data_IF_669360499003
#
_entry.id   IF_669360499003
#
_cell.length_a   1.000
_cell.length_b   1.000
_cell.length_c   1.000
_cell.angle_alpha   90.00
_cell.angle_beta   90.00
_cell.angle_gamma   90.00
#
_symmetry.space_group_name_H-M   'P 1'
#
loop_
_entity.id
_entity.type
_entity.pdbx_description
1 polymer ?
#
# COMPACT_ATOMS: atom_id res chain seq x y z
N UNK A 1 42.36 28.53 -25.11
CA UNK A 1 41.20 27.81 -24.19
C UNK A 1 40.64 27.02 -25.25
N UNK A 2 40.67 25.66 -24.75
CA UNK A 2 39.50 24.80 -26.05
C UNK A 2 38.69 24.71 -25.47
N UNK A 3 37.59 24.81 -26.26
CA UNK A 3 36.51 24.10 -26.43
C UNK A 3 36.44 22.57 -26.43
N UNK A 4 36.20 22.01 -25.24
CA UNK A 4 36.77 20.21 -25.29
C UNK A 4 35.31 19.53 -26.18
N UNK A 5 35.47 19.03 -27.66
CA UNK A 5 34.75 18.24 -28.11
C UNK A 5 33.60 17.11 -26.88
N UNK A 6 32.98 16.54 -27.62
CA UNK A 6 32.04 16.18 -26.93
C UNK A 6 32.73 14.90 -27.78
N UNK A 7 32.49 13.36 -26.52
CA UNK A 7 32.98 12.31 -27.24
C UNK A 7 32.51 11.64 -28.72
N UNK A 8 33.00 11.57 -29.29
CA UNK A 8 32.42 10.57 -30.62
C UNK A 8 31.71 9.33 -30.24
N UNK A 9 30.92 8.89 -31.13
CA UNK A 9 30.07 7.60 -31.02
C UNK A 9 31.31 6.85 -30.88
N UNK A 10 31.30 5.68 -29.61
CA UNK A 10 32.12 4.70 -29.61
C UNK A 10 33.25 4.70 -28.81
N UNK A 11 33.64 5.69 -28.53
CA UNK A 11 34.48 5.96 -27.35
C UNK A 11 34.35 5.63 -26.12
N UNK A 12 35.33 4.77 -25.47
CA UNK A 12 34.57 5.01 -23.44
C UNK A 12 34.96 5.67 -22.72
N UNK A 13 34.49 7.19 -22.30
CA UNK A 13 35.05 8.05 -21.70
C UNK A 13 35.23 7.53 -20.28
N UNK A 14 36.61 7.87 -19.75
CA UNK A 14 37.09 7.48 -18.62
C UNK A 14 36.63 8.01 -17.27
N UNK A 15 36.26 9.24 -17.82
CA UNK A 15 35.78 10.32 -16.62
C UNK A 15 33.53 10.47 -16.87
N UNK A 16 33.04 9.57 -17.70
CA UNK A 16 31.99 10.09 -18.00
C UNK A 16 30.54 8.88 -17.31
N UNK A 17 29.67 9.01 -16.17
CA UNK A 17 28.98 8.18 -15.86
C UNK A 17 28.32 8.09 -17.49
N UNK A 18 27.61 6.63 -17.37
CA UNK A 18 26.57 6.09 -18.09
C UNK A 18 25.57 6.71 -17.14
N UNK A 19 24.40 6.98 -18.20
CA UNK A 19 23.29 7.88 -17.78
C UNK A 19 22.12 6.57 -17.68
N UNK A 20 21.95 6.42 -15.84
CA UNK A 20 21.19 5.61 -15.04
C UNK A 20 20.36 6.12 -14.51
N UNK A 21 19.13 5.80 -13.47
CA UNK A 21 19.01 5.98 -12.21
C UNK A 21 18.82 4.54 -11.71
N UNK A 22 18.30 4.83 -10.23
CA UNK A 22 18.30 4.14 -9.33
C UNK A 22 17.00 3.75 -8.38
N UNK A 23 16.06 2.91 -8.29
CA UNK A 23 15.35 3.01 -7.49
C UNK A 23 15.37 2.00 -6.64
N UNK A 24 14.76 1.92 -5.75
CA UNK A 24 14.29 1.42 -4.29
C UNK A 24 12.84 0.52 -4.14
N UNK A 25 13.22 -0.75 -5.02
CA UNK A 25 11.70 -1.44 -4.19
C UNK A 25 11.42 -3.01 -3.21
N UNK A 26 10.47 -2.98 -2.88
CA UNK A 26 10.66 -4.16 -2.19
C UNK A 26 10.34 -5.25 -2.73
N UNK A 27 10.52 -6.48 -1.89
CA UNK A 27 10.38 -7.98 -2.60
C UNK A 27 9.62 -8.03 -3.14
N UNK A 28 9.38 -9.19 -4.10
CA UNK A 28 8.54 -9.79 -4.96
C UNK A 28 7.09 -9.49 -4.04
N UNK A 29 5.97 -9.55 -4.92
CA UNK A 29 4.93 -9.35 -4.61
C UNK A 29 4.12 -10.35 -3.70
N UNK A 30 4.14 -11.78 -3.76
CA UNK A 30 4.33 -13.02 -3.27
C UNK A 30 5.19 -12.81 -2.30
N UNK A 31 5.75 -12.35 -1.64
CA UNK A 31 6.57 -12.75 -0.21
C UNK A 31 6.68 -11.12 0.14
N UNK A 32 6.04 -10.28 -0.06
CA UNK A 32 5.85 -9.11 1.12
C UNK A 32 4.58 -8.88 1.51
N UNK A 33 4.41 -9.43 2.68
CA UNK A 33 3.46 -9.35 3.85
C UNK A 33 2.58 -8.42 4.32
N UNK A 34 3.22 -7.09 4.42
CA UNK A 34 2.32 -6.06 4.50
C UNK A 34 3.37 -5.97 6.19
N UNK A 35 4.23 -6.59 6.69
CA UNK A 35 4.99 -6.10 7.42
C UNK A 35 5.80 -4.60 6.94
N UNK A 36 5.90 -3.28 7.76
CA UNK A 36 6.46 -2.35 6.91
C UNK A 36 5.83 -1.49 5.89
N UNK A 37 5.23 -0.02 6.13
CA UNK A 37 5.03 0.29 4.58
C UNK A 37 5.51 0.54 3.58
N UNK A 38 5.53 0.19 2.13
CA UNK A 38 6.52 0.64 1.49
C UNK A 38 5.67 0.91 -0.06
N UNK A 39 5.93 1.83 -0.56
CA UNK A 39 4.84 2.24 -1.34
C UNK A 39 5.93 3.36 -3.14
N UNK A 40 5.67 3.21 -3.93
CA UNK A 40 6.23 3.72 -5.42
C UNK A 40 5.20 4.11 -5.95
N UNK A 41 5.70 5.05 -7.17
CA UNK A 41 4.53 5.42 -8.31
C UNK A 41 5.57 3.91 -9.46
N UNK A 42 4.30 4.08 -10.26
CA UNK A 42 3.92 2.85 -10.73
C UNK A 42 4.09 3.29 -12.52
N UNK A 43 5.14 3.27 -13.04
CA UNK A 43 4.79 3.54 -14.56
C UNK A 43 3.56 2.77 -15.32
N UNK A 44 3.17 1.87 -15.01
CA UNK A 44 2.46 0.85 -14.94
C UNK A 44 0.59 1.69 -14.68
N UNK A 45 0.67 2.93 -14.29
CA UNK A 45 -0.63 3.59 -14.01
C UNK A 45 -0.67 4.30 -15.17
N UNK A 46 0.22 4.71 -15.73
CA UNK A 46 0.23 5.81 -17.22
C UNK A 46 -0.13 4.82 -18.39
N UNK A 47 0.33 3.58 -18.55
CA UNK A 47 0.50 2.96 -19.58
C UNK A 47 -0.22 1.59 -19.85
N UNK A 48 -1.57 1.62 -20.88
CA UNK A 48 -2.35 1.17 -21.25
C UNK A 48 -2.06 -0.90 -20.84
N UNK A 49 -1.98 -1.19 -19.63
CA UNK A 49 -1.68 -2.92 -19.22
C UNK A 49 -2.25 -3.89 -19.15
N UNK A 50 -3.14 -3.22 -18.21
CA UNK A 50 -4.78 -4.16 -18.23
C UNK A 50 -5.11 -4.40 -19.33
N UNK A 51 -5.73 -5.79 -19.36
CA UNK A 51 -7.01 -5.98 -20.28
C UNK A 51 -8.39 -5.86 -19.43
N UNK A 52 -8.88 -4.64 -19.84
CA UNK A 52 -10.06 -4.66 -19.52
C UNK A 52 -11.22 -5.55 -20.36
N UNK A 53 -11.92 -6.11 -19.98
CA UNK A 53 -13.05 -7.24 -20.64
C UNK A 53 -14.36 -6.03 -20.66
N UNK A 54 -14.10 -4.66 -21.28
CA UNK A 54 -15.59 -3.79 -21.29
C UNK A 54 -17.14 -4.86 -21.26
N UNK A 55 -16.73 -6.58 -22.39
CA UNK A 55 -18.13 -7.17 -22.51
C UNK A 55 -17.93 -9.03 -22.70
N UNK A 56 -18.70 -9.57 -22.35
CA UNK A 56 -18.27 -10.97 -22.49
C UNK A 56 -18.06 -11.72 -23.49
N UNK A 57 -18.82 -10.56 -24.77
CA UNK A 57 -18.92 -11.02 -26.28
C UNK A 57 -17.68 -10.39 -26.91
N UNK A 58 -16.34 -9.92 -26.46
CA UNK A 58 -15.31 -9.67 -26.80
C UNK A 58 -14.41 -10.46 -27.02
N UNK A 59 -13.81 -11.20 -27.65
CA UNK A 59 -12.96 -12.33 -27.27
C UNK A 59 -11.20 -11.62 -26.79
N UNK A 60 -11.49 -10.41 -27.07
CA UNK A 60 -10.07 -9.68 -26.59
C UNK A 60 -10.52 -8.75 -25.61
N UNK A 61 -9.47 -8.58 -24.56
CA UNK A 61 -9.28 -7.72 -23.87
C UNK A 61 -8.73 -6.41 -24.17
N UNK A 62 -9.41 -5.07 -24.15
CA UNK A 62 -8.62 -3.95 -24.56
C UNK A 62 -7.47 -3.40 -23.26
N UNK A 63 -6.50 -2.95 -24.00
CA UNK A 63 -5.96 -2.47 -22.80
C UNK A 63 -5.69 -1.16 -22.41
N UNK A 64 -6.64 -1.15 -21.23
CA UNK A 64 -6.52 0.22 -20.89
C UNK A 64 -5.82 0.54 -19.43
N UNK A 65 -5.68 2.25 -19.68
CA UNK A 65 -5.03 2.86 -18.47
C UNK A 65 -5.81 2.08 -17.03
N UNK A 66 -4.32 2.04 -16.00
CA UNK A 66 -5.50 1.38 -14.81
C UNK A 66 -5.13 3.09 -14.12
N UNK A 67 -5.11 3.97 -14.38
CA UNK A 67 -5.43 5.33 -13.49
C UNK A 67 -6.16 6.19 -14.59
N UNK A 68 -7.27 6.84 -14.52
CA UNK A 68 -7.80 7.76 -14.84
C UNK A 68 -7.89 9.08 -13.94
N UNK A 69 -8.02 10.18 -14.93
CA UNK A 69 -7.56 11.88 -14.15
C UNK A 69 -6.85 12.53 -13.97
N UNK A 70 -6.24 12.85 -13.04
CA UNK A 70 -5.09 14.01 -12.58
C UNK A 70 -3.41 12.92 -12.36
N UNK A 71 -2.98 12.95 -13.48
CA UNK A 71 -1.49 12.35 -13.41
C UNK A 71 -0.51 12.86 -12.58
N UNK A 72 -0.55 14.21 -12.71
CA UNK A 72 0.23 15.43 -11.84
C UNK A 72 -0.47 15.18 -10.67
N UNK A 73 -1.35 15.26 -10.11
CA UNK A 73 -1.91 14.69 -8.78
C UNK A 73 -1.72 13.66 -8.49
N UNK A 74 -1.52 12.68 -8.76
CA UNK A 74 -1.01 11.18 -8.58
C UNK A 74 0.46 11.60 -8.09
N UNK A 75 1.41 12.27 -9.20
CA UNK A 75 2.70 12.50 -8.73
C UNK A 75 2.92 13.17 -7.93
N UNK A 76 2.28 14.06 -7.50
CA UNK A 76 2.42 14.83 -6.14
C UNK A 76 2.18 14.47 -4.90
N UNK A 77 1.64 13.04 -4.81
CA UNK A 77 1.62 12.71 -3.61
C UNK A 77 2.64 11.56 -3.15
N UNK A 78 3.92 11.08 -4.19
CA UNK A 78 4.84 11.17 -3.67
C UNK A 78 6.12 12.11 -3.64
N UNK A 79 5.70 13.29 -4.90
CA UNK A 79 6.77 13.83 -4.93
C UNK A 79 6.96 15.37 -3.61
N UNK A 80 5.25 15.64 -3.51
CA UNK A 80 4.66 16.41 -2.11
C UNK A 80 6.10 16.02 -1.09
N UNK A 81 6.45 17.11 -0.09
CA UNK A 81 6.95 16.95 1.04
C UNK A 81 8.66 16.20 0.81
N UNK A 82 9.25 16.43 -0.36
CA UNK A 82 10.52 16.08 -0.72
C UNK A 82 11.34 16.76 0.18
N UNK A 83 12.32 17.25 0.88
CA UNK A 83 13.41 18.22 1.04
C UNK A 83 14.10 18.13 -0.19
N UNK A 84 14.93 17.90 -0.60
CA UNK A 84 15.81 17.54 -2.77
C UNK A 84 14.73 17.22 -3.15
N UNK A 85 14.60 17.91 -4.48
CA UNK A 85 14.41 17.08 -5.85
C UNK A 85 15.80 17.18 -6.59
N UNK A 86 15.15 15.90 -6.99
CA UNK A 86 16.93 15.66 -7.78
C UNK A 86 15.94 15.15 -9.27
N UNK A 87 17.08 15.49 -10.38
CA UNK A 87 16.87 15.38 -12.11
C UNK A 87 17.84 14.58 -12.59
N UNK A 88 17.97 13.17 -12.44
CA UNK A 88 19.33 12.32 -12.76
C UNK A 88 19.61 12.99 -14.15
N UNK A 89 20.62 13.34 -14.57
CA UNK A 89 20.67 13.27 -16.35
C UNK A 89 19.62 14.40 -16.71
N UNK A 90 19.15 15.39 -15.76
CA UNK A 90 17.72 15.78 -16.56
C UNK A 90 16.54 15.52 -16.51
N UNK A 91 16.34 13.98 -16.44
CA UNK A 91 15.12 13.52 -15.91
C UNK A 91 14.42 13.50 -15.09
N UNK A 92 13.42 13.61 -14.98
CA UNK A 92 12.29 13.49 -14.11
C UNK A 92 12.44 11.90 -12.85
N UNK A 93 12.49 12.22 -11.58
CA UNK A 93 12.84 11.26 -10.68
C UNK A 93 11.69 11.50 -9.42
N UNK A 94 10.64 10.22 -9.25
CA UNK A 94 9.98 10.43 -8.07
C UNK A 94 10.21 9.20 -7.09
N UNK A 95 10.53 9.48 -5.93
CA UNK A 95 10.67 8.45 -5.36
C UNK A 95 9.82 7.45 -4.83
N UNK A 96 10.59 6.43 -4.05
CA UNK A 96 10.03 5.61 -3.37
C UNK A 96 9.71 6.03 -2.12
N UNK A 97 8.86 5.73 -1.37
CA UNK A 97 8.48 6.20 0.03
C UNK A 97 8.36 4.42 1.35
N UNK A 98 9.10 4.49 2.30
CA UNK A 98 9.24 3.67 3.11
C UNK A 98 8.73 4.55 4.79
N UNK A 99 8.00 3.46 5.73
CA UNK A 99 7.70 3.60 6.83
C UNK A 99 7.70 2.31 7.62
N UNK A 100 9.14 2.55 8.37
CA UNK A 100 9.39 1.69 9.46
C UNK A 100 9.42 2.26 10.57
N UNK A 101 9.53 1.67 12.00
CA UNK A 101 9.39 1.74 12.96
C UNK A 101 10.97 2.19 13.77
N UNK A 102 10.82 2.80 14.58
CA UNK A 102 12.29 3.18 15.23
C UNK A 102 12.34 2.08 15.69
N UNK A 103 13.70 1.43 16.41
CA UNK A 103 14.46 0.39 17.20
C UNK A 103 14.06 0.93 18.70
N UNK A 104 13.76 2.00 19.10
CA UNK A 104 13.51 2.19 20.84
C UNK A 104 11.58 2.25 20.65
N UNK A 105 10.74 1.83 19.66
CA UNK A 105 9.28 1.09 19.80
C UNK A 105 9.67 -0.29 19.97
N UNK A 106 9.65 -0.36 21.16
CA UNK A 106 8.95 -2.00 21.68
C UNK A 106 7.70 -2.08 22.29
N UNK A 107 7.41 -3.70 21.17
CA UNK A 107 6.17 -3.83 21.78
C UNK A 107 6.04 -4.77 23.25
N UNK A 108 5.75 -3.98 24.04
CA UNK A 108 5.99 -4.91 25.74
C UNK A 108 5.40 -6.37 26.03
N UNK A 109 4.26 -6.67 25.03
CA UNK A 109 3.43 -7.62 24.97
C UNK A 109 4.00 -9.15 23.96
N UNK A 110 5.15 -8.61 22.54
CA UNK A 110 5.29 -10.12 22.16
C UNK A 110 6.82 -9.93 21.37
N UNK A 111 7.59 -11.31 21.11
CA UNK A 111 8.60 -11.77 20.84
C UNK A 111 9.05 -11.18 19.33
N UNK A 112 7.85 -10.35 18.77
CA UNK A 112 8.71 -10.32 17.64
C UNK A 112 8.52 -8.72 17.04
N UNK A 113 9.66 -8.38 16.60
CA UNK A 113 10.42 -6.96 16.52
C UNK A 113 9.53 -6.26 15.64
N UNK A 114 8.96 -5.20 15.68
CA UNK A 114 8.19 -4.52 15.27
C UNK A 114 8.63 -3.24 13.84
N UNK A 115 8.84 -4.50 12.80
CA UNK A 115 9.51 -4.13 11.61
C UNK A 115 10.25 -2.63 11.55
N UNK A 116 11.48 -3.04 12.32
CA UNK A 116 12.81 -2.04 12.50
C UNK A 116 13.84 -1.87 11.44
N UNK A 117 13.74 -3.22 10.73
CA UNK A 117 14.99 -3.16 9.60
C UNK A 117 14.05 -3.78 8.53
N UNK A 118 14.42 -3.30 7.14
CA UNK A 118 14.02 -4.26 6.11
C UNK A 118 15.05 -4.30 4.92
N UNK A 119 14.74 -5.44 4.34
CA UNK A 119 15.75 -5.81 2.82
C UNK A 119 14.60 -4.92 1.89
N UNK A 120 15.83 -4.40 0.82
CA UNK A 120 14.96 -4.13 -0.29
C UNK A 120 15.69 -4.19 -1.18
N UNK A 121 15.03 -4.12 -2.21
CA UNK A 121 15.70 -4.43 -4.09
C UNK A 121 16.01 -3.10 -4.46
N UNK A 122 16.98 -3.55 -5.04
CA UNK A 122 17.44 -1.94 -6.07
C UNK A 122 17.10 -1.93 -7.46
N UNK A 123 16.38 -1.17 -8.19
CA UNK A 123 15.75 -1.47 -9.79
C UNK A 123 16.57 0.08 -10.37
N UNK A 124 17.79 -0.66 -11.37
CA UNK A 124 18.53 0.14 -12.13
C UNK A 124 18.33 0.45 -13.39
N UNK A 125 17.38 1.62 -14.06
CA UNK A 125 17.24 2.13 -15.19
C UNK A 125 18.12 2.58 -16.45
N UNK A 126 18.36 2.13 -17.68
CA UNK A 126 18.97 2.95 -17.84
C UNK A 126 18.29 4.01 -18.79
N UNK A 127 18.73 5.47 -18.98
CA UNK A 127 18.32 6.50 -19.69
C UNK A 127 18.35 6.90 -21.22
N UNK A 128 19.18 6.44 -21.83
CA UNK A 128 19.71 6.26 -23.32
C UNK A 128 19.81 4.52 -23.76
N UNK A 129 18.63 4.45 -24.04
CA UNK A 129 18.50 2.70 -24.40
C UNK A 129 18.32 2.35 -26.00
N UNK A 130 17.90 3.67 -26.45
CA UNK A 130 17.73 3.95 -28.06
C UNK A 130 18.94 3.20 -29.05
N UNK A 131 20.14 2.96 -27.94
CA UNK A 131 21.23 2.36 -28.88
C UNK A 131 21.95 1.48 -28.03
N UNK A 132 20.94 0.48 -27.73
CA UNK A 132 21.19 -0.97 -27.13
C UNK A 132 22.14 -1.17 -26.41
N UNK A 133 22.82 -0.28 -25.64
CA UNK A 133 23.81 -0.51 -24.69
C UNK A 133 23.73 -0.92 -23.50
N UNK A 134 24.24 -1.77 -23.05
CA UNK A 134 24.03 -2.71 -21.76
C UNK A 134 24.85 -1.54 -20.98
N UNK A 135 24.53 -2.42 -19.37
CA UNK A 135 25.19 -1.84 -18.48
C UNK A 135 26.52 -2.40 -18.45
N UNK A 136 27.72 -1.23 -18.33
CA UNK A 136 29.02 -2.16 -18.55
C UNK A 136 29.57 -1.70 -17.16
N UNK A 137 31.00 -2.66 -16.79
CA UNK A 137 31.18 -2.69 -15.69
C UNK A 137 32.75 -1.27 -15.65
N UNK A 138 32.40 -0.17 -15.54
CA UNK A 138 32.85 0.85 -15.83
C UNK A 138 34.07 1.56 -14.54
N UNK A 139 33.92 0.64 -13.90
CA UNK A 139 34.36 0.91 -11.80
C UNK A 139 33.54 1.98 -11.46
N UNK A 140 31.96 2.47 -11.87
CA UNK A 140 31.40 3.52 -11.09
C UNK A 140 30.71 2.57 -10.29
N UNK A 141 30.78 3.37 -8.52
CA UNK A 141 30.12 3.02 -7.13
C UNK A 141 29.03 3.99 -7.36
N UNK A 142 28.25 3.14 -6.21
CA UNK A 142 26.58 3.95 -5.55
C UNK A 142 26.98 4.16 -4.54
N UNK A 143 27.15 4.89 -4.01
CA UNK A 143 26.91 5.70 -2.67
C UNK A 143 25.45 5.90 -2.21
N UNK A 144 25.22 5.66 -0.69
CA UNK A 144 24.03 5.98 0.08
C UNK A 144 24.12 7.00 0.81
N UNK A 145 24.04 8.00 0.42
CA UNK A 145 23.74 9.46 1.65
C UNK A 145 22.95 9.81 2.55
N UNK A 146 23.20 9.21 4.32
CA UNK A 146 22.13 9.21 4.66
C UNK A 146 22.47 11.14 5.62
N UNK A 147 21.69 11.92 5.83
CA UNK A 147 21.82 12.88 7.16
C UNK A 147 21.93 12.69 8.40
N UNK A 148 20.23 11.82 8.63
CA UNK A 148 20.45 11.75 9.81
C UNK A 148 20.69 10.79 10.32
N UNK A 149 20.95 10.42 11.54
CA UNK A 149 22.00 9.36 12.11
C UNK A 149 21.33 8.23 12.40
N UNK A 150 19.92 8.52 12.68
CA UNK A 150 18.65 7.52 13.14
C UNK A 150 18.83 6.33 11.64
N UNK A 151 19.54 6.43 10.55
CA UNK A 151 18.82 5.76 9.56
C UNK A 151 20.29 5.00 9.57
N UNK A 152 20.01 3.77 9.38
CA UNK A 152 21.31 3.22 8.98
C UNK A 152 21.22 2.37 7.47
N UNK A 153 21.81 2.41 6.85
CA UNK A 153 21.72 1.55 5.73
C UNK A 153 22.97 0.51 5.23
N UNK A 154 23.04 -0.47 4.80
CA UNK A 154 23.89 -1.79 4.53
C UNK A 154 23.51 -2.12 3.72
N UNK A 155 24.89 -2.01 2.43
CA UNK A 155 25.78 -1.55 2.66
C UNK A 155 25.93 -0.02 2.34
N UNK A 156 26.74 0.79 2.72
CA UNK A 156 26.88 2.07 2.59
C UNK A 156 26.92 2.56 1.18
N UNK A 157 27.57 1.48 0.62
CA UNK A 157 28.15 1.54 -1.16
C UNK A 157 28.00 -0.01 -1.80
N UNK A 158 27.74 0.43 -3.12
CA UNK A 158 28.00 -0.83 -3.88
C UNK A 158 28.48 -0.65 -4.86
N UNK A 159 28.92 -2.10 -5.73
CA UNK A 159 29.83 -1.18 -6.93
C UNK A 159 28.79 -1.50 -8.29
N UNK A 160 28.47 -0.79 -9.86
CA UNK A 160 28.00 -0.80 -10.50
C UNK A 160 27.60 -2.06 -11.20
N UNK A 161 28.84 -3.11 -10.90
CA UNK A 161 28.80 -4.50 -10.30
C UNK A 161 28.05 -5.91 -10.14
N UNK A 162 27.37 -4.86 -9.27
CA UNK A 162 26.49 -5.40 -8.39
C UNK A 162 24.91 -5.86 -9.48
N UNK A 163 24.84 -4.71 -10.00
CA UNK A 163 23.53 -4.98 -10.73
C UNK A 163 24.04 -5.48 -12.11
N UNK A 164 25.43 -5.82 -12.74
CA UNK A 164 25.55 -6.47 -13.59
C UNK A 164 25.38 -8.04 -13.80
N UNK A 165 25.63 -8.25 -12.21
CA UNK A 165 25.57 -9.77 -12.05
C UNK A 165 23.81 -10.09 -11.76
N UNK A 166 23.24 -8.98 -11.35
CA UNK A 166 21.55 -9.16 -11.48
C UNK A 166 21.00 -9.54 -12.55
N UNK A 167 19.50 -9.95 -12.58
CA UNK A 167 19.28 -10.48 -13.35
C UNK A 167 18.29 -9.33 -14.47
N UNK A 168 18.83 -9.39 -15.39
CA UNK A 168 18.75 -8.29 -16.52
C UNK A 168 16.73 -8.44 -17.29
N UNK A 169 16.20 -7.72 -16.36
CA UNK A 169 14.59 -7.78 -16.78
C UNK A 169 14.17 -7.18 -17.47
N UNK A 170 13.01 -7.15 -18.15
CA UNK A 170 12.18 -6.53 -19.36
C UNK A 170 10.77 -6.10 -18.71
N UNK A 171 9.74 -5.52 -18.53
CA UNK A 171 8.35 -4.89 -18.49
C UNK A 171 8.10 -4.57 -19.93
N UNK A 172 6.46 -4.93 -20.02
CA UNK A 172 5.95 -4.29 -21.14
C UNK A 172 5.09 -3.01 -20.55
N UNK A 173 5.49 -2.35 -21.53
CA UNK A 173 5.01 -0.73 -21.19
C UNK A 173 4.09 -0.27 -22.60
N UNK A 174 3.70 -0.99 -23.25
CA UNK A 174 3.40 -0.92 -24.86
C UNK A 174 1.75 -0.83 -24.94
N UNK A 175 1.13 -0.40 -25.81
CA UNK A 175 -0.18 -0.43 -26.26
C UNK A 175 -0.19 -1.93 -27.35
N UNK A 176 -1.15 -2.15 -27.65
CA UNK A 176 -1.61 -3.27 -28.31
C UNK A 176 -0.89 -3.30 -29.94
N UNK A 177 -0.37 -1.72 -30.45
CA UNK A 177 -0.15 -1.45 -32.02
C UNK A 177 1.36 -1.30 -31.91
N UNK A 178 2.10 -1.22 -30.55
CA UNK A 178 3.59 -0.50 -30.39
C UNK A 178 4.49 -1.31 -28.91
N UNK A 179 5.17 -2.19 -29.24
CA UNK A 179 5.89 -2.96 -28.41
C UNK A 179 6.35 -2.03 -27.73
N UNK A 180 6.24 -1.13 -26.34
CA UNK A 180 7.39 -0.69 -25.77
C UNK A 180 7.92 -1.13 -24.22
N UNK A 181 9.20 -1.77 -24.66
CA UNK A 181 9.39 -2.51 -23.71
C UNK A 181 10.66 -1.77 -22.67
N UNK A 182 10.98 -1.54 -21.29
CA UNK A 182 11.41 -1.59 -20.44
C UNK A 182 12.68 -2.17 -20.06
N UNK A 183 13.62 -2.23 -20.43
CA UNK A 183 14.63 -2.95 -19.83
C UNK A 183 15.27 -2.29 -18.59
N UNK A 184 15.58 -3.22 -17.27
CA UNK A 184 16.17 -2.69 -16.05
C UNK A 184 17.19 -3.75 -15.52
N UNK A 185 18.15 -3.61 -14.51
CA UNK A 185 18.40 -4.46 -13.51
C UNK A 185 17.95 -4.76 -12.30
N UNK A 186 17.92 -6.06 -12.16
CA UNK A 186 16.85 -6.06 -10.29
C UNK A 186 18.35 -6.49 -9.83
N UNK A 187 18.56 -5.82 -8.69
CA UNK A 187 19.49 -6.28 -7.26
C UNK A 187 18.65 -6.91 -6.19
N UNK A 188 18.42 -7.85 -5.88
CA UNK A 188 17.55 -8.59 -4.98
C UNK A 188 17.84 -8.20 -3.23
N UNK A 189 17.48 -7.90 -2.42
CA UNK A 189 17.53 -7.63 -0.89
C UNK A 189 19.32 -7.41 -0.91
N UNK A 190 19.21 -6.08 -1.63
CA UNK A 190 20.52 -5.86 -1.66
C UNK A 190 21.04 -4.93 -0.27
N UNK A 191 19.81 -4.36 -0.45
CA UNK A 191 20.03 -3.49 0.94
C UNK A 191 19.59 -3.15 2.14
N UNK A 192 19.92 -3.33 3.11
CA UNK A 192 19.13 -3.06 4.26
C UNK A 192 19.43 -2.16 4.97
N UNK A 193 17.89 -1.60 5.65
CA UNK A 193 17.75 0.15 6.10
C UNK A 193 17.40 -0.20 7.60
N UNK A 194 17.64 0.22 8.37
CA UNK A 194 17.01 0.45 9.93
C UNK A 194 16.99 1.66 10.15
N UNK A 195 15.88 1.83 11.20
CA UNK A 195 15.92 2.96 11.70
C UNK A 195 15.87 2.58 13.44
N UNK A 196 17.12 3.32 13.25
CA UNK A 196 17.48 3.12 15.25
C UNK A 196 17.15 4.20 16.27
N UNK A 197 16.40 5.38 15.80
CA UNK A 197 15.70 5.80 16.78
C UNK A 197 14.70 7.19 15.78
N UNK A 198 13.63 7.74 16.55
CA UNK A 198 12.64 8.57 15.89
C UNK A 198 13.26 9.23 14.97
N UNK A 199 11.93 9.83 14.03
CA UNK A 199 12.10 10.47 12.94
C UNK A 199 11.17 11.76 12.70
N UNK A 200 11.44 12.69 13.79
CA UNK A 200 10.47 14.29 13.36
C UNK A 200 10.01 14.70 12.28
N UNK A 201 10.65 14.48 11.20
CA UNK A 201 10.06 14.97 9.76
C UNK A 201 10.67 13.82 9.28
N UNK A 202 10.22 14.11 7.72
CA UNK A 202 10.46 12.91 6.68
C UNK A 202 11.84 13.06 6.77
N UNK A 203 12.93 12.32 5.89
CA UNK A 203 14.28 11.71 5.92
C UNK A 203 14.25 11.33 4.37
N UNK A 204 15.21 11.40 3.69
CA UNK A 204 16.14 11.06 2.66
C UNK A 204 17.28 9.92 2.84
N UNK A 205 17.25 9.47 1.98
CA UNK A 205 18.04 8.38 1.69
C UNK A 205 18.17 8.96 0.02
N UNK A 206 19.77 9.84 -0.44
CA UNK A 206 20.63 9.96 -1.36
C UNK A 206 21.20 9.11 -2.51
N UNK A 207 21.18 8.87 -3.18
CA UNK A 207 21.76 7.36 -3.93
C UNK A 207 22.32 8.76 -4.85
N UNK A 208 24.13 8.11 -4.96
CA UNK A 208 24.50 9.09 -5.62
C UNK A 208 26.13 8.29 -6.42
N UNK A 209 25.80 8.40 -8.00
CA UNK A 209 27.02 7.52 -8.37
C UNK A 209 28.14 8.14 -8.69
N UNK A 210 29.14 7.80 -8.93
CA UNK A 210 30.83 8.34 -8.52
C UNK A 210 32.13 7.36 -9.38
N UNK A 211 32.41 8.26 -10.36
CA UNK A 211 33.26 7.60 -10.89
C UNK A 211 34.41 8.98 -11.40
N UNK A 212 35.35 8.64 -10.65
CA UNK A 212 36.51 9.59 -10.68
C UNK A 212 36.32 10.64 -10.05
N UNK A 213 36.29 11.63 -10.60
CA UNK A 213 35.72 13.01 -9.63
C UNK A 213 34.25 13.41 -10.76
N UNK A 214 33.51 12.93 -11.05
CA UNK A 214 32.44 12.72 -11.75
C UNK A 214 31.61 12.44 -10.51
N UNK A 215 30.46 12.94 -10.32
CA UNK A 215 29.40 12.62 -9.61
C UNK A 215 28.06 13.19 -10.16
N UNK A 216 27.17 12.01 -10.32
CA UNK A 216 25.41 12.28 -10.12
C UNK A 216 24.64 11.98 -9.25
N UNK A 217 23.56 12.66 -9.19
CA UNK A 217 22.66 11.83 -7.90
C UNK A 217 21.04 11.14 -9.19
N UNK A 218 21.78 9.85 -8.65
CA UNK A 218 20.73 9.08 -9.46
C UNK A 218 19.62 8.33 -9.03
N UNK A 219 19.39 8.30 -7.99
CA UNK A 219 18.26 8.23 -7.06
C UNK A 219 17.88 8.63 -5.69
N UNK A 220 16.63 7.90 -5.12
CA UNK A 220 16.62 8.66 -3.74
C UNK A 220 15.36 7.52 -2.73
N UNK A 221 15.41 7.52 -1.95
CA UNK A 221 14.60 6.94 -1.12
C UNK A 221 13.75 8.23 0.05
N UNK A 222 12.54 8.07 0.24
CA UNK A 222 12.07 8.88 1.13
C UNK A 222 11.41 8.20 2.15
N UNK A 223 12.07 8.33 3.54
CA UNK A 223 11.77 7.46 4.88
C UNK A 223 10.15 8.70 5.55
N UNK A 224 9.36 7.69 6.06
CA UNK A 224 8.41 8.30 6.35
C UNK A 224 8.72 8.81 8.57
N UNK A 225 8.68 10.08 8.51
CA UNK A 225 8.41 10.48 9.85
C UNK A 225 7.65 9.67 10.65
N UNK A 226 8.16 9.16 12.48
CA UNK A 226 7.89 7.41 13.09
C UNK A 226 8.08 8.31 13.91
N UNK A 227 8.26 9.69 13.99
CA UNK A 227 8.94 9.87 16.22
C UNK A 227 7.34 10.20 16.96
N UNK A 228 6.22 10.40 16.50
CA UNK A 228 4.97 10.21 16.93
C UNK A 228 4.02 8.94 16.42
N UNK A 229 3.48 8.05 16.95
CA UNK A 229 2.74 6.94 16.35
C UNK A 229 1.37 7.02 16.95
N UNK A 230 0.05 7.09 16.62
CA UNK A 230 -1.30 7.10 17.27
C UNK A 230 -1.04 5.35 17.00
N UNK A 231 -2.36 5.30 17.87
CA UNK A 231 -2.62 4.26 18.51
C UNK A 231 -4.45 3.60 18.70
N UNK A 232 -4.69 3.05 17.32
CA UNK A 232 -6.13 2.77 17.03
C UNK A 232 -6.11 1.53 18.10
N UNK A 233 -6.96 1.75 18.99
CA UNK A 233 -7.88 1.12 19.20
C UNK A 233 -9.23 0.51 19.07
N UNK A 234 -9.39 -1.08 18.77
CA UNK A 234 -10.42 -1.67 18.19
C UNK A 234 -10.86 -2.57 19.06
N UNK A 235 -12.12 -2.66 19.36
CA UNK A 235 -13.00 -3.26 20.14
C UNK A 235 -13.76 -3.86 19.40
N UNK A 236 -13.40 -5.71 19.52
CA UNK A 236 -14.38 -7.33 18.95
C UNK A 236 -15.72 -7.06 19.79
N UNK A 237 -16.68 -7.70 19.22
CA UNK A 237 -17.88 -8.21 19.68
C UNK A 237 -18.45 -8.87 19.03
N UNK A 238 -18.54 -10.33 19.47
CA UNK A 238 -19.48 -10.91 18.92
C UNK A 238 -20.96 -10.65 19.16
N UNK A 239 -21.93 -10.87 18.38
CA UNK A 239 -22.95 -10.61 18.58
C UNK A 239 -23.83 -11.98 18.16
N UNK A 240 -24.57 -12.51 19.26
CA UNK A 240 -25.24 -13.70 18.73
C UNK A 240 -26.98 -13.59 19.05
N UNK A 241 -27.56 -14.00 17.72
CA UNK A 241 -29.02 -13.21 17.51
C UNK A 241 -29.82 -15.39 17.02
N UNK A 242 -29.35 -16.06 16.71
CA UNK A 242 -29.61 -17.68 16.52
C UNK A 242 -29.25 -18.19 17.86
N UNK A 243 -28.20 -17.43 18.61
CA UNK A 243 -27.41 -18.91 19.56
C UNK A 243 -26.06 -19.57 18.86
N UNK A 244 -25.58 -18.96 17.31
CA UNK A 244 -24.43 -19.70 16.74
C UNK A 244 -23.36 -17.95 17.04
N UNK A 245 -22.43 -18.45 17.26
CA UNK A 245 -21.07 -17.76 17.47
C UNK A 245 -20.28 -17.48 16.33
N UNK A 246 -19.88 -15.84 16.16
CA UNK A 246 -19.30 -15.99 14.39
C UNK A 246 -17.80 -16.21 14.94
N UNK A 247 -17.44 -16.90 13.46
CA UNK A 247 -16.28 -17.43 13.33
C UNK A 247 -14.69 -16.21 12.80
N UNK A 248 -13.81 -16.51 13.53
CA UNK A 248 -12.85 -15.54 12.77
C UNK A 248 -11.66 -16.14 12.28
N UNK A 249 -10.85 -15.90 11.58
CA UNK A 249 -9.11 -16.66 11.45
C UNK A 249 -8.96 -16.39 12.68
N UNK A 250 -7.75 -17.28 12.94
CA UNK A 250 -6.75 -17.74 14.13
C UNK A 250 -5.89 -16.36 14.48
N UNK A 251 -5.53 -15.66 13.60
CA UNK A 251 -4.42 -14.76 13.08
C UNK A 251 -4.84 -13.45 13.14
N UNK A 252 -5.97 -13.04 13.04
CA UNK A 252 -6.54 -11.51 12.91
C UNK A 252 -5.92 -10.64 13.83
N UNK A 253 -5.81 -10.97 15.14
CA UNK A 253 -4.91 -9.93 15.77
C UNK A 253 -3.35 -9.88 15.61
N UNK A 254 -2.73 -10.51 14.85
CA UNK A 254 -1.21 -10.45 14.44
C UNK A 254 -1.43 -9.80 13.44
N UNK A 255 -2.54 -10.11 12.87
CA UNK A 255 -2.36 -9.46 10.94
C UNK A 255 -2.65 -7.66 11.15
N UNK A 256 -4.06 -7.11 12.04
CA UNK A 256 -4.41 -6.50 12.23
C UNK A 256 -3.28 -4.98 13.18
N UNK A 257 -2.37 -5.81 14.03
CA UNK A 257 -1.04 -5.20 14.67
C UNK A 257 0.15 -5.34 13.46
N UNK A 258 0.57 -6.37 12.72
CA UNK A 258 1.80 -6.42 12.31
C UNK A 258 1.72 -6.63 10.57
N UNK A 259 0.68 -6.43 9.80
CA UNK A 259 0.42 -6.94 8.36
C UNK A 259 -0.44 -5.50 7.62
N UNK A 260 -1.14 -4.60 8.26
CA UNK A 260 -2.07 -4.02 7.35
C UNK A 260 -1.70 -2.46 8.28
N UNK A 261 -2.30 -2.05 9.04
CA UNK A 261 -2.34 -0.41 9.24
C UNK A 261 -0.78 0.04 10.17
N UNK A 262 0.40 -1.16 10.35
CA UNK A 262 1.31 -0.73 10.83
C UNK A 262 2.24 -0.37 9.43
N UNK A 263 1.77 -0.46 8.35
CA UNK A 263 2.22 0.00 6.60
C UNK A 263 2.41 1.63 6.74
N UNK A 264 1.09 2.17 7.20
CA UNK A 264 1.14 3.85 7.89
C UNK A 264 1.41 4.08 9.47
N UNK A 265 2.09 3.82 10.19
CA UNK A 265 2.77 3.46 11.54
C UNK A 265 1.39 3.66 12.22
N UNK A 266 1.01 2.81 12.35
CA UNK A 266 -0.36 2.71 13.51
C UNK A 266 -0.48 1.60 13.80
N UNK A 267 -0.14 1.75 15.31
CA UNK A 267 -0.41 0.89 16.52
C UNK A 267 -1.40 0.39 16.53
N UNK A 268 -2.16 -0.58 16.66
CA UNK A 268 -3.37 -1.46 16.67
C UNK A 268 -3.44 -2.37 17.99
N UNK A 269 -4.28 -1.43 18.63
CA UNK A 269 -4.63 -2.25 20.39
C UNK A 269 -5.89 -3.02 20.12
N UNK A 270 -6.26 -4.39 19.99
CA UNK A 270 -7.44 -5.19 20.42
C UNK A 270 -7.82 -5.42 21.39
N UNK A 271 -8.85 -5.39 21.89
CA UNK A 271 -9.49 -5.69 22.53
C UNK A 271 -10.98 -6.71 22.45
N UNK A 272 -11.27 -7.86 23.24
CA UNK A 272 -12.63 -8.39 23.12
C UNK A 272 -13.29 -8.42 24.22
N UNK A 273 -14.05 -7.76 23.62
CA UNK A 273 -15.82 -7.78 24.80
C UNK A 273 -16.45 -9.12 24.81
N UNK A 274 -17.04 -9.44 26.01
CA UNK A 274 -18.13 -10.24 26.18
C UNK A 274 -19.03 -10.46 24.95
N UNK A 275 -19.24 -11.46 24.82
CA UNK A 275 -20.45 -11.62 23.69
C UNK A 275 -22.07 -10.59 24.43
N UNK A 276 -22.05 -10.21 23.15
CA UNK A 276 -23.25 -9.22 23.03
C UNK A 276 -24.33 -10.55 22.75
N UNK A 277 -25.41 -11.11 24.01
CA UNK A 277 -26.09 -12.00 22.97
C UNK A 277 -27.40 -11.39 23.16
N UNK A 278 -28.16 -10.62 22.09
CA UNK A 278 -28.85 -9.81 21.53
C UNK A 278 -30.54 -10.39 21.97
N UNK A 279 -30.33 -11.58 22.13
CA UNK A 279 -31.60 -12.47 22.42
C UNK A 279 -32.34 -12.07 23.75
N UNK A 280 -31.36 -11.95 24.60
CA UNK A 280 -31.44 -11.76 26.14
C UNK A 280 -32.45 -10.35 26.50
N UNK A 281 -32.65 -9.95 25.57
CA UNK A 281 -33.21 -8.41 25.27
C UNK A 281 -34.55 -8.61 24.73
N UNK A 282 -34.83 -9.42 24.05
CA UNK A 282 -36.25 -9.51 23.53
C UNK A 282 -37.75 -8.83 24.19
N UNK A 283 -37.74 -8.48 25.03
CA UNK A 283 -38.79 -7.70 26.13
C UNK A 283 -38.76 -6.28 25.86
N UNK A 284 -37.63 -5.78 25.16
CA UNK A 284 -37.02 -4.52 24.27
C UNK A 284 -37.92 -4.72 23.03
N UNK A 285 -39.42 -3.77 23.07
CA UNK A 285 -39.63 -3.54 21.42
C UNK A 285 -38.85 -3.52 19.99
N UNK A 286 -38.19 -2.79 20.17
CA UNK A 286 -36.72 -2.51 19.46
C UNK A 286 -36.22 -3.60 19.21
N UNK A 287 -35.70 -4.26 20.09
CA UNK A 287 -35.05 -5.47 19.85
C UNK A 287 -35.75 -6.51 19.26
N UNK A 288 -37.56 -6.84 19.45
CA UNK A 288 -37.95 -7.83 19.03
C UNK A 288 -38.05 -7.78 17.61
N UNK A 289 -38.31 -6.29 17.83
CA UNK A 289 -38.66 -5.59 15.78
C UNK A 289 -37.18 -6.22 15.67
N UNK A 290 -36.15 -5.74 15.34
CA UNK A 290 -35.04 -6.23 14.67
C UNK A 290 -35.01 -7.75 14.40
N UNK A 291 -35.19 -8.27 15.81
CA UNK A 291 -34.69 -10.18 15.36
C UNK A 291 -36.06 -10.32 14.45
N UNK A 292 -37.09 -10.22 14.13
CA UNK A 292 -38.09 -10.36 13.58
C UNK A 292 -37.97 -10.06 12.29
N UNK A 293 -37.44 -8.74 12.02
CA UNK A 293 -36.76 -8.16 10.85
C UNK A 293 -35.36 -8.88 10.15
N UNK A 294 -34.87 -9.81 10.97
CA UNK A 294 -33.91 -10.45 10.46
C UNK A 294 -34.42 -11.71 10.26
N UNK A 295 -35.22 -12.28 10.58
CA UNK A 295 -35.80 -14.00 9.82
C UNK A 295 -36.55 -13.39 8.44
N UNK A 296 -36.86 -11.62 8.27
CA UNK A 296 -37.17 -12.27 6.82
C UNK A 296 -35.83 -11.11 5.57
N UNK A 297 -34.88 -11.61 6.21
CA UNK A 297 -33.69 -10.79 5.62
C UNK A 297 -33.22 -9.57 5.10
N UNK A 298 -34.13 -8.64 6.03
CA UNK A 298 -33.69 -7.42 6.17
C UNK A 298 -33.01 -6.61 7.28
N UNK A 299 -31.25 -6.62 6.90
CA UNK A 299 -30.72 -6.40 7.91
C UNK A 299 -30.43 -4.70 8.13
N UNK A 300 -31.01 -4.22 7.45
CA UNK A 300 -30.61 -2.63 7.32
C UNK A 300 -31.50 -1.65 8.90
N UNK A 301 -32.38 -2.18 9.42
CA UNK A 301 -32.96 -2.26 10.71
C UNK A 301 -31.78 -2.81 11.90
N UNK A 302 -31.46 -3.75 11.73
CA UNK A 302 -29.94 -4.31 12.70
C UNK A 302 -28.87 -3.68 12.36
N UNK A 303 -28.31 -3.07 11.45
CA UNK A 303 -27.24 -2.29 11.22
C UNK A 303 -27.24 -0.54 11.57
N UNK A 304 -28.54 -0.16 11.65
CA UNK A 304 -28.35 1.43 12.03
C UNK A 304 -28.93 1.23 13.47
N UNK A 305 -28.95 0.03 14.37
CA UNK A 305 -29.28 0.29 15.65
C UNK A 305 -28.11 -0.22 16.31
N UNK A 306 -27.54 -0.91 15.96
CA UNK A 306 -26.71 -2.22 16.82
C UNK A 306 -25.66 -1.78 17.72
N UNK A 307 -24.83 -0.65 17.56
CA UNK A 307 -24.14 0.05 18.39
C UNK A 307 -24.68 0.78 19.43
N UNK A 308 -26.39 1.15 18.86
CA UNK A 308 -27.19 2.10 20.27
C UNK A 308 -27.61 0.92 21.12
N UNK A 309 -27.76 -0.34 20.60
CA UNK A 309 -28.22 -1.56 21.52
C UNK A 309 -27.29 -2.16 22.62
N UNK A 310 -25.28 -2.15 21.95
CA UNK A 310 -24.55 -2.52 22.67
C UNK A 310 -24.08 -1.22 23.37
N UNK A 311 -24.31 -0.05 22.81
CA UNK A 311 -24.09 0.68 24.50
C UNK A 311 -25.24 0.97 25.36
N UNK A 312 -26.75 0.58 24.49
CA UNK A 312 -27.97 0.83 26.18
C UNK A 312 -27.54 -0.56 26.90
N UNK A 313 -26.56 -1.42 26.51
CA UNK A 313 -26.76 -2.94 27.53
C UNK A 313 -25.42 -3.27 28.05
N UNK A 314 -24.64 -3.13 27.49
CA UNK A 314 -23.57 -3.60 27.73
C UNK A 314 -22.32 -2.51 27.86
N UNK A 315 -22.01 -1.84 26.98
CA UNK A 315 -21.15 -0.59 27.26
C UNK A 315 -21.93 0.64 27.18
N UNK A 316 -22.14 0.96 28.58
CA UNK A 316 -22.96 1.97 29.33
C UNK A 316 -21.83 3.54 28.89
N UNK A 317 -21.01 3.33 28.39
CA UNK A 317 -20.07 4.23 28.17
C UNK A 317 -20.36 5.27 25.93
N UNK A 318 -20.71 6.52 26.30
CA UNK A 318 -20.84 7.35 25.39
C UNK A 318 -19.75 7.71 24.74
N UNK A 319 -18.94 7.51 24.70
CA UNK A 319 -17.61 7.65 24.49
C UNK A 319 -17.22 6.75 22.63
N UNK A 320 -17.47 7.70 22.02
CA UNK A 320 -17.19 6.70 20.48
C UNK A 320 -15.67 6.09 20.67
N UNK A 321 -15.81 4.70 20.23
CA UNK A 321 -14.94 3.61 20.35
C UNK A 321 -14.65 3.07 18.83
N UNK A 322 -14.11 2.35 18.28
CA UNK A 322 -13.48 1.71 16.95
C UNK A 322 -14.38 -0.11 17.63
N UNK A 323 -15.68 -0.20 17.18
CA UNK A 323 -15.74 -1.64 17.41
C UNK A 323 -16.47 -2.40 15.94
N UNK A 324 -16.17 -3.96 16.29
CA UNK A 324 -16.03 -4.33 14.95
C UNK A 324 -17.58 -5.50 15.77
N UNK A 325 -18.36 -5.54 15.21
CA UNK A 325 -19.34 -6.75 15.57
C UNK A 325 -19.67 -7.40 14.74
N UNK A 326 -19.45 -8.75 15.14
CA UNK A 326 -19.34 -9.55 14.31
C UNK A 326 -20.74 -10.59 14.18
N UNK A 327 -21.35 -10.89 13.13
CA UNK A 327 -22.80 -11.68 13.56
C UNK A 327 -22.69 -13.09 12.40
N UNK A 328 -23.33 -14.39 12.92
CA UNK A 328 -23.85 -15.16 11.64
C UNK A 328 -24.52 -14.62 10.51
N UNK A 329 -25.34 -13.65 11.26
CA UNK A 329 -26.50 -13.44 9.82
C UNK A 329 -25.63 -13.32 8.87
N UNK A 330 -26.58 -14.11 7.70
CA UNK A 330 -26.37 -13.54 6.16
C UNK A 330 -26.93 -12.83 5.93
N UNK A 331 -26.31 -11.81 4.70
CA UNK A 331 -26.73 -11.16 3.92
C UNK A 331 -25.90 -11.27 2.22
N UNK A 332 -27.26 -10.80 1.61
CA UNK A 332 -26.81 -11.01 0.14
C UNK A 332 -25.44 -10.07 -0.24
N UNK A 333 -25.18 -8.87 0.38
CA UNK A 333 -24.30 -8.10 0.41
C UNK A 333 -23.46 -8.07 1.59
N UNK A 334 -22.34 -8.63 2.25
CA UNK A 334 -21.31 -9.06 2.94
C UNK A 334 -21.28 -7.95 4.55
N UNK A 335 -21.66 -6.92 4.42
CA UNK A 335 -21.02 -5.62 5.23
C UNK A 335 -21.76 -4.75 5.05
N UNK A 336 -21.68 -3.62 6.08
CA UNK A 336 -22.67 -2.27 6.80
C UNK A 336 -21.47 -1.59 7.51
N UNK A 337 -20.67 -0.46 7.09
CA UNK A 337 -20.23 0.61 7.83
C UNK A 337 -21.70 1.89 7.97
N UNK A 338 -21.04 2.08 9.48
CA UNK A 338 -22.01 3.07 10.23
C UNK A 338 -21.60 3.66 11.46
N UNK A 339 -21.54 5.27 11.72
CA UNK A 339 -21.27 5.33 12.51
C UNK A 339 -19.78 5.16 13.33
N UNK A 340 -19.73 5.21 14.11
CA UNK A 340 -18.57 4.51 15.37
C UNK A 340 -18.37 2.92 15.08
N UNK A 341 -18.93 2.23 14.41
CA UNK A 341 -18.73 0.83 14.44
C UNK A 341 -18.64 0.52 13.15
N UNK A 342 -17.80 -0.91 12.79
CA UNK A 342 -18.09 -1.89 11.82
C UNK A 342 -19.06 -3.19 12.19
N UNK A 343 -19.80 -3.35 11.23
CA UNK A 343 -20.62 -4.81 11.57
C UNK A 343 -20.36 -5.60 10.09
N UNK A 344 -19.54 -6.97 10.37
CA UNK A 344 -19.56 -7.62 9.56
C UNK A 344 -20.63 -8.78 9.72
N UNK A 345 -21.26 -8.65 8.60
CA UNK A 345 -22.18 -9.93 8.53
C UNK A 345 -21.13 -11.77 8.18
N UNK A 346 -22.03 -12.59 8.45
CA UNK A 346 -21.48 -14.05 7.72
C UNK A 346 -20.11 -13.84 7.21
N UNK A 347 -19.05 -13.47 7.52
CA UNK A 347 -17.87 -13.37 6.51
C UNK A 347 -16.43 -14.67 7.01
N UNK A 348 -16.57 -15.21 5.14
CA UNK A 348 -15.57 -16.00 5.24
C UNK A 348 -14.09 -16.13 6.14
N UNK A 349 -13.91 -16.79 6.41
CA UNK A 349 -12.59 -16.98 7.75
C UNK A 349 -11.28 -16.20 6.68
N UNK A 350 -11.18 -17.40 5.38
CA UNK A 350 -9.83 -16.77 4.58
C UNK A 350 -10.22 -15.64 3.64
N UNK A 351 -10.97 -14.69 4.04
CA UNK A 351 -10.99 -13.21 3.59
C UNK A 351 -11.28 -12.46 4.83
N UNK A 352 -11.16 -12.76 5.91
CA UNK A 352 -11.75 -12.08 7.40
C UNK A 352 -10.92 -10.87 7.61
N UNK A 353 -9.52 -10.96 7.41
CA UNK A 353 -8.30 -9.92 7.52
C UNK A 353 -8.83 -8.45 7.10
N UNK A 354 -8.65 -9.15 5.62
CA UNK A 354 -8.57 -8.35 4.79
C UNK A 354 -9.92 -7.40 4.58
N UNK A 355 -11.19 -8.07 5.01
CA UNK A 355 -12.45 -7.38 5.08
C UNK A 355 -12.39 -6.44 6.26
N UNK A 356 -12.29 -6.44 7.45
CA UNK A 356 -11.81 -5.96 8.39
C UNK A 356 -10.89 -4.70 8.22
N UNK A 357 -9.72 -4.98 7.44
CA UNK A 357 -8.82 -3.50 7.03
C UNK A 357 -9.89 -2.31 6.19
N UNK A 358 -10.60 -3.75 5.65
CA UNK A 358 -11.54 -2.30 4.28
C UNK A 358 -12.05 -1.84 4.83
N UNK A 359 -13.30 -2.20 6.24
CA UNK A 359 -14.02 -1.43 6.79
C UNK A 359 -13.72 -0.39 7.48
N UNK A 360 -12.46 -1.11 8.25
CA UNK A 360 -11.87 -0.11 9.10
C UNK A 360 -11.15 1.31 8.37
N UNK A 361 -10.83 0.86 7.22
CA UNK A 361 -10.34 1.76 6.12
C UNK A 361 -11.17 2.91 6.00
N UNK A 362 -12.48 2.56 5.17
CA UNK A 362 -13.76 3.59 5.74
C UNK A 362 -13.77 4.32 6.91
N UNK A 363 -14.23 3.61 7.85
CA UNK A 363 -14.30 4.38 9.07
C UNK A 363 -13.29 5.53 9.66
N UNK A 364 -12.09 5.30 8.76
CA UNK A 364 -11.01 6.52 8.90
C UNK A 364 -11.18 7.45 7.48
N UNK A 365 -11.91 7.30 6.74
CA UNK A 365 -12.36 8.43 5.93
C UNK A 365 -11.86 8.26 4.80
N UNK A 366 -10.96 6.57 4.38
CA UNK A 366 -10.53 6.43 2.54
C UNK A 366 -11.56 5.55 2.51
N UNK A 367 -11.72 6.55 0.56
CA UNK A 367 -12.81 6.15 -0.01
C UNK A 367 -12.27 4.50 -0.92
N UNK A 368 -13.14 4.10 -1.68
CA UNK A 368 -12.70 3.09 -2.45
C UNK A 368 -11.40 3.79 -4.02
N UNK A 369 -10.86 3.06 -3.99
CA UNK A 369 -10.03 3.62 -5.49
C UNK A 369 -10.26 4.04 -6.66
N UNK A 370 -11.33 3.35 -6.83
CA UNK A 370 -12.46 3.76 -8.37
C UNK A 370 -13.77 4.51 -7.89
N UNK A 371 -13.96 5.57 -7.21
CA UNK A 371 -14.73 6.21 -6.86
C UNK A 371 -14.53 8.05 -6.71
N UNK A 372 -14.24 8.27 -7.78
CA UNK A 372 -13.53 9.53 -8.51
C UNK A 372 -14.56 10.53 -7.48
N UNK A 373 -15.13 10.60 -6.60
CA UNK A 373 -15.78 11.30 -6.10
C UNK A 373 -15.31 12.34 -4.53
N UNK A 374 -14.35 11.62 -3.68
CA UNK A 374 -13.54 12.68 -2.48
C UNK A 374 -12.23 13.00 -2.18
N UNK A 375 -11.48 12.45 -3.29
CA UNK A 375 -9.72 13.00 -3.02
C UNK A 375 -10.16 14.60 -3.21
N UNK A 376 -10.95 15.19 -3.16
CA UNK A 376 -10.34 16.58 -3.77
C UNK A 376 -11.14 17.30 -2.31
N UNK A 377 -9.93 17.97 -1.45
CA UNK A 377 -9.71 18.82 -0.58
C UNK A 377 -9.36 20.11 -1.04
N UNK A 378 -9.40 20.23 -2.35
CA UNK A 378 -8.60 21.16 -3.60
C UNK A 378 -7.49 21.01 -4.28
N UNK A 379 -7.73 19.78 -5.14
CA UNK A 379 -6.71 19.73 -6.37
C UNK A 379 -7.42 19.16 -7.61
N UNK A 380 -6.78 18.68 -8.89
CA UNK A 380 -7.47 17.65 -10.16
C UNK A 380 -7.78 16.16 -9.25
N UNK A 381 -8.32 15.29 -9.51
CA UNK A 381 -8.95 13.95 -8.84
C UNK A 381 -8.13 13.26 -9.99
N UNK A 382 -7.85 11.82 -9.14
CA UNK A 382 -7.16 10.44 -9.79
C UNK A 382 -8.52 9.79 -9.32
N UNK A 383 -8.19 8.45 -10.29
CA UNK A 383 -8.81 7.41 -9.64
C UNK A 383 -8.28 6.02 -10.66
N UNK A 384 -8.55 4.73 -9.98
CA UNK A 384 -7.58 3.86 -10.26
C UNK A 384 -8.93 2.95 -10.76
N UNK A 385 -8.57 2.07 -12.03
CA UNK A 385 -9.44 1.01 -12.12
C UNK A 385 -10.09 0.12 -11.53
N UNK A 386 -11.47 -0.04 -11.07
CA UNK A 386 -11.65 -1.23 -9.99
C UNK A 386 -11.20 -2.49 -10.60
N UNK A 387 -10.67 -3.28 -9.23
CA UNK A 387 -10.15 -5.04 -9.27
C UNK A 387 -8.91 -4.95 -10.22
N UNK A 388 -8.10 -4.05 -10.02
CA UNK A 388 -6.58 -3.83 -10.54
C UNK A 388 -5.54 -3.63 -9.87
N UNK A 389 -6.01 -2.82 -8.77
CA UNK A 389 -4.84 -2.96 -7.67
C UNK A 389 -4.32 -3.78 -5.92
N UNK A 390 -4.12 -4.20 -5.88
CA UNK A 390 -3.34 -4.81 -4.50
C UNK A 390 -3.70 -3.76 -3.37
N UNK A 391 -4.89 -3.15 -3.20
CA UNK A 391 -4.97 -1.76 -2.15
C UNK A 391 -6.18 -3.02 -1.25
N UNK A 392 -5.95 -2.67 -0.06
CA UNK A 392 -6.89 -2.74 0.83
C UNK A 392 -8.58 -2.10 0.27
N UNK A 393 -8.48 -1.01 0.04
CA UNK A 393 -9.89 -0.29 -0.49
C UNK A 393 -9.97 -0.73 -2.25
N UNK A 394 -9.64 -1.94 -2.82
CA UNK A 394 -10.28 -2.33 -3.75
C UNK A 394 -10.84 -3.47 -3.67
N UNK A 395 -11.57 -3.55 -4.72
CA UNK A 395 -12.23 -4.94 -4.93
C UNK A 395 -11.49 -5.97 -5.43
N UNK A 396 -11.84 -7.56 -5.15
CA UNK A 396 -11.55 -8.63 -5.67
C UNK A 396 -11.76 -8.79 -7.35
N UNK A 397 -12.58 -8.35 -7.64
CA UNK A 397 -13.50 -8.51 -9.11
C UNK A 397 -13.46 -6.57 -9.35
N UNK A 398 -13.49 -6.53 -11.06
CA UNK A 398 -13.85 -5.49 -11.73
C UNK A 398 -15.49 -5.74 -12.18
N UNK A 399 -15.46 -4.74 -12.37
CA UNK A 399 -17.11 -4.14 -12.77
C UNK A 399 -17.09 -4.40 -14.11
N UNK A 400 -16.40 -5.06 -15.08
CA UNK A 400 -16.28 -5.53 -16.44
C UNK A 400 -16.98 -7.07 -16.48
N UNK A 401 -18.47 -6.79 -16.18
CA UNK A 401 -18.68 -8.14 -16.57
C UNK A 401 -18.65 -9.80 -16.39
N UNK A 402 -19.56 -10.52 -15.65
CA UNK A 402 -19.88 -11.62 -15.74
C UNK A 402 -20.04 -12.45 -16.88
N UNK A 403 -18.66 -12.60 -17.52
CA UNK A 403 -18.38 -14.31 -18.10
C UNK A 403 -18.90 -15.02 -17.70
N UNK A 404 -20.23 -15.74 -18.97
CA UNK A 404 -20.03 -17.12 -18.83
C UNK A 404 -19.45 -18.26 -17.79
N UNK A 405 -19.76 -18.05 -16.46
CA UNK A 405 -19.51 -18.54 -15.00
C UNK A 405 -18.11 -18.38 -15.12
N UNK A 406 -17.01 -17.44 -15.57
CA UNK A 406 -15.36 -16.60 -15.06
C UNK A 406 -15.86 -15.40 -14.85
N UNK A 407 -15.27 -15.34 -13.42
CA UNK A 407 -15.27 -13.63 -12.73
C UNK A 407 -13.51 -13.83 -13.43
N UNK A 408 -12.85 -12.19 -13.68
CA UNK A 408 -12.19 -11.67 -14.39
C UNK A 408 -11.55 -11.42 -12.76
N UNK A 409 -10.88 -12.70 -12.20
CA UNK A 409 -9.88 -12.58 -11.04
C UNK A 409 -8.88 -11.71 -11.12
N UNK A 410 -8.92 -10.58 -10.24
CA UNK A 410 -7.81 -9.57 -10.26
C UNK A 410 -6.44 -10.43 -9.99
N UNK A 411 -5.75 -10.34 -10.94
CA UNK A 411 -4.36 -10.92 -10.60
C UNK A 411 -3.55 -10.24 -9.39
N UNK A 412 -3.46 -9.45 -9.14
CA UNK A 412 -2.84 -8.69 -7.53
C UNK A 412 -3.84 -9.19 -6.29
N UNK A 413 -5.30 -10.23 -6.55
CA UNK A 413 -5.59 -10.61 -5.05
C UNK A 413 -5.45 -10.79 -3.96
N UNK A 414 -3.98 -11.51 -4.11
CA UNK A 414 -3.59 -12.37 -2.95
C UNK A 414 -2.96 -10.74 -1.81
N UNK A 415 -3.02 -9.44 -2.70
CA UNK A 415 -2.25 -8.54 -2.40
C UNK A 415 -2.87 -7.44 -1.17
N UNK A 416 -2.66 -7.05 -0.16
CA UNK A 416 -3.24 -6.03 0.50
C UNK A 416 -2.34 -5.24 1.38
N UNK A 417 -2.12 -3.76 0.59
CA UNK A 417 -1.11 -2.96 1.26
C UNK A 417 -1.99 -1.09 0.86
N UNK A 418 -1.76 -0.56 1.85
CA UNK A 418 -2.20 0.75 1.49
C UNK A 418 -1.46 1.87 1.21
N UNK A 419 -1.59 3.19 -0.35
CA UNK A 419 -1.14 3.66 -0.94
C UNK A 419 -0.50 4.70 0.61
N UNK A 420 0.84 5.17 -0.13
CA UNK A 420 1.54 6.20 0.27
C UNK A 420 0.50 7.39 0.94
N UNK A 421 -0.19 7.76 0.46
CA UNK A 421 -1.21 9.01 0.33
C UNK A 421 -2.56 8.46 1.73
N UNK A 422 -2.92 7.23 1.35
CA UNK A 422 -3.95 6.52 2.61
C UNK A 422 -2.60 6.26 3.46
N UNK A 423 -1.66 6.45 3.93
CA UNK A 423 -1.00 6.57 4.86
C UNK A 423 -0.90 7.78 5.53
N UNK A 424 -1.15 9.06 4.68
CA UNK A 424 -0.84 10.66 5.54
C UNK A 424 -2.85 10.87 5.51
N UNK A 425 -3.74 10.16 5.09
CA UNK A 425 -5.24 10.23 5.47
C UNK A 425 -5.08 9.58 7.09
N UNK A 426 -4.90 8.17 6.99
CA UNK A 426 -5.21 7.25 8.07
C UNK A 426 -4.19 8.23 9.78
N UNK A 427 -3.33 8.37 9.52
CA UNK A 427 -2.09 9.32 10.64
C UNK A 427 -3.04 10.87 10.45
N UNK A 428 -3.55 11.30 10.33
CA UNK A 428 -4.67 12.19 10.48
C UNK A 428 -5.73 12.32 11.24
N UNK A 429 -6.29 10.85 10.90
CA UNK A 429 -7.67 10.30 11.38
C UNK A 429 -7.48 9.91 12.32
N UNK A 430 -6.89 8.72 12.70
CA UNK A 430 -6.41 7.73 13.95
C UNK A 430 -5.19 9.04 14.48
N UNK A 431 -6.26 9.53 15.76
CA UNK A 431 -5.59 10.47 16.85
C UNK A 431 -5.19 9.20 18.64
#
# INVERSE_FOLDING_TARGET
>A
MGIGSSPTVGEICDSCLQKFTIHFRRCEDNIYDGSFGFDWYRPEYFKKLTYYRPNASTKFGNKVALVSGSIAALKATYTNDQIIKISPFGTEYIPAWLAIYPSSQQDTNHSNAVNQEVSLNLELKLLNSDNNFSLNNDGSTIKFEVSNPHIVIEPTELSIEDFIYANKMTRDLGEDKQREEESYYLASEIVKIKCVGPLQKHEEIIVTAIKGETQEKVGKLMLYHNAVIPTLNVIFVDVITDGATPKRTYDYENFLKYRSFNQALINVEVKNSPAFDFRKYRSDVDVNIALNKLNINDTSYFLGDLSKFYKKYQDKSLAAKNYIFLTTVAKKNAVGAGGDSVTLFKCPEHIFNQVVVHELGHRFGLDHLFEAQKLAVKGPSFQFVQGTTANFLDYTHSDGINLNNKIALNPNQKLKYFFKYQWDLLRKRVK
#
